data_IF_715220783241
#
_entry.id   IF_715220783241
#
_cell.length_a   1.000
_cell.length_b   1.000
_cell.length_c   1.000
_cell.angle_alpha   90.00
_cell.angle_beta   90.00
_cell.angle_gamma   90.00
#
_symmetry.space_group_name_H-M   'P 1'
#
loop_
_entity.id
_entity.type
_entity.pdbx_description
1 polymer ?
#
# COMPACT_ATOMS: atom_id res chain seq x y z
N UNK A 1 -16.42 13.40 2.75
CA UNK A 1 -15.48 12.66 3.98
C UNK A 1 -14.04 12.53 3.48
N UNK A 2 -13.20 12.59 4.94
CA UNK A 2 -11.98 12.17 5.03
C UNK A 2 -11.55 10.61 4.90
N UNK A 3 -10.71 9.78 3.84
CA UNK A 3 -10.73 8.66 3.81
C UNK A 3 -10.07 8.35 5.42
N UNK A 4 -10.07 7.32 5.80
CA UNK A 4 -9.61 5.97 6.55
C UNK A 4 -8.46 5.56 6.28
N UNK A 5 -7.20 6.08 7.28
CA UNK A 5 -6.12 5.28 6.94
C UNK A 5 -6.09 4.32 8.70
N UNK A 6 -5.93 2.79 7.90
CA UNK A 6 -5.94 2.01 9.20
C UNK A 6 -4.52 1.47 9.08
N UNK A 7 -3.97 0.68 10.63
CA UNK A 7 -3.16 -0.02 10.67
C UNK A 7 -2.97 -1.13 11.12
N UNK A 8 -2.82 -2.18 10.70
CA UNK A 8 -3.11 -3.09 10.86
C UNK A 8 -1.88 -4.07 11.60
N UNK A 9 -1.72 -4.77 12.53
CA UNK A 9 -1.01 -5.19 12.94
C UNK A 9 -1.49 -6.78 13.46
N UNK A 10 -1.05 -8.17 13.14
CA UNK A 10 -2.05 -9.25 13.75
C UNK A 10 -3.26 -8.80 13.60
N UNK A 11 -4.05 -8.07 12.80
CA UNK A 11 -5.56 -7.56 13.13
C UNK A 11 -6.14 -7.49 11.80
N UNK A 12 -5.41 -8.18 10.93
CA UNK A 12 -6.24 -7.79 9.46
C UNK A 12 -7.51 -8.42 9.55
N UNK A 13 -7.98 -9.58 9.56
CA UNK A 13 -8.84 -9.81 9.76
C UNK A 13 -9.89 -9.33 10.20
N UNK A 14 -10.21 -8.92 11.54
CA UNK A 14 -10.84 -8.32 12.34
C UNK A 14 -10.98 -7.06 11.17
N UNK A 15 -9.96 -6.22 11.33
CA UNK A 15 -10.56 -4.81 10.32
C UNK A 15 -10.91 -5.19 9.06
N UNK A 16 -10.98 -6.40 8.36
CA UNK A 16 -11.60 -6.62 7.57
C UNK A 16 -13.10 -6.73 7.53
N UNK A 17 -13.39 -7.53 8.39
CA UNK A 17 -14.97 -7.74 8.80
C UNK A 17 -15.12 -6.46 9.36
N UNK A 18 -14.87 -5.33 10.14
CA UNK A 18 -15.17 -4.13 10.68
C UNK A 18 -15.74 -3.20 8.69
N UNK A 19 -14.56 -3.75 8.29
CA UNK A 19 -14.67 -2.82 7.01
C UNK A 19 -16.18 -3.34 6.37
N UNK A 20 -16.52 -4.43 6.21
CA UNK A 20 -17.44 -5.25 5.00
C UNK A 20 -18.90 -4.66 5.92
N UNK A 21 -18.88 -4.58 7.45
CA UNK A 21 -19.74 -3.73 8.14
C UNK A 21 -20.34 -2.44 7.66
N UNK A 22 -18.77 -1.93 7.71
CA UNK A 22 -19.05 -0.42 7.71
C UNK A 22 -19.44 0.24 6.10
N UNK A 23 -19.18 -0.50 4.99
CA UNK A 23 -19.18 -0.12 4.01
C UNK A 23 -20.51 -0.61 3.41
N UNK A 24 -21.38 -1.79 3.75
CA UNK A 24 -22.87 -2.39 3.98
C UNK A 24 -23.73 -0.67 4.58
N UNK A 25 -23.26 -0.03 5.13
CA UNK A 25 -24.00 1.65 5.46
C UNK A 25 -23.88 2.30 5.03
N UNK A 26 -22.21 2.84 3.82
CA UNK A 26 -22.18 4.02 2.91
C UNK A 26 -20.80 3.38 2.42
N UNK A 27 -20.99 4.18 1.39
CA UNK A 27 -19.10 3.99 0.94
C UNK A 27 -18.20 4.82 1.87
N UNK A 28 -17.05 3.59 1.86
CA UNK A 28 -16.43 4.48 2.37
C UNK A 28 -14.75 4.92 2.05
N UNK A 29 -14.21 5.48 1.65
CA UNK A 29 -12.75 5.71 0.98
C UNK A 29 -11.92 4.97 2.33
N UNK A 30 -10.93 4.25 2.23
CA UNK A 30 -9.93 3.59 3.20
C UNK A 30 -8.80 2.96 2.16
N UNK A 31 -7.83 3.09 3.24
CA UNK A 31 -6.35 2.76 2.72
C UNK A 31 -5.84 1.75 3.69
N UNK A 32 -5.31 0.18 3.54
CA UNK A 32 -4.84 -0.54 4.41
C UNK A 32 -3.04 0.17 4.29
N UNK A 33 -2.81 0.97 5.25
CA UNK A 33 -1.73 1.41 5.04
C UNK A 33 -0.42 0.10 6.06
N UNK A 34 0.65 0.24 4.98
CA UNK A 34 2.03 -0.53 5.29
C UNK A 34 1.18 -1.75 5.37
N UNK A 35 0.99 -2.44 4.55
CA UNK A 35 -0.15 -3.84 3.77
C UNK A 35 0.90 -4.87 4.36
N UNK A 36 1.04 -5.41 5.15
CA UNK A 36 1.63 -6.75 5.14
C UNK A 36 1.20 -8.46 5.00
N UNK A 37 -0.62 -8.38 4.47
CA UNK A 37 -1.30 -9.58 4.52
C UNK A 37 -0.75 -10.29 3.46
N UNK A 38 -2.04 -11.46 3.72
CA UNK A 38 -1.93 -12.57 2.31
C UNK A 38 -2.90 -11.82 1.14
N UNK A 39 -2.59 -12.56 0.00
CA UNK A 39 -3.03 -12.45 -1.54
C UNK A 39 -4.74 -12.48 -1.34
N UNK A 40 -5.32 -12.91 -0.46
CA UNK A 40 -6.60 -13.29 0.15
C UNK A 40 -7.15 -11.90 0.87
N UNK A 41 -6.56 -11.65 1.69
CA UNK A 41 -6.90 -10.09 2.20
C UNK A 41 -6.63 -9.32 1.33
N UNK A 42 -5.25 -8.74 0.59
CA UNK A 42 -5.57 -8.19 -0.29
C UNK A 42 -6.95 -7.81 -1.38
N UNK A 43 -7.09 -9.34 -1.91
CA UNK A 43 -8.46 -9.32 -2.65
C UNK A 43 -9.69 -8.85 -1.92
N UNK A 44 -10.28 -9.29 -0.91
CA UNK A 44 -10.86 -8.90 0.38
C UNK A 44 -10.85 -7.04 0.03
N UNK A 45 -9.79 -6.79 0.54
CA UNK A 45 -9.84 -5.47 0.93
C UNK A 45 -9.96 -4.86 -0.49
N UNK A 46 -9.81 -5.00 -1.92
CA UNK A 46 -9.64 -4.39 -2.95
C UNK A 46 -11.33 -4.38 -3.10
N UNK A 47 -12.13 -5.38 -3.30
CA UNK A 47 -13.70 -5.61 -3.09
C UNK A 47 -14.33 -4.89 -1.99
N UNK A 48 -13.92 -4.71 -0.60
CA UNK A 48 -14.36 -3.27 0.11
C UNK A 48 -13.97 -2.34 -0.47
N UNK A 49 -13.34 -2.00 -1.56
CA UNK A 49 -13.03 -0.44 -2.17
C UNK A 49 -12.03 0.01 -1.20
N UNK A 50 -11.28 -1.12 -0.70
CA UNK A 50 -9.69 -0.12 -0.30
C UNK A 50 -8.76 0.25 -0.95
N UNK A 51 -7.64 0.98 -0.99
CA UNK A 51 -6.24 0.91 -1.54
C UNK A 51 -5.34 0.25 -0.47
N UNK A 52 -4.02 -0.30 -0.99
CA UNK A 52 -3.23 -0.75 -0.56
C UNK A 52 -1.89 -0.01 -0.40
N UNK A 53 -1.50 0.43 0.55
CA UNK A 53 0.25 0.77 1.09
C UNK A 53 1.12 -0.12 1.28
N UNK A 54 2.07 0.22 0.36
CA UNK A 54 3.01 -0.65 0.20
C UNK A 54 4.47 0.46 0.59
N UNK A 55 4.87 0.04 1.90
CA UNK A 55 6.05 0.74 2.36
C UNK A 55 7.58 -0.11 1.86
N UNK A 56 8.41 0.10 3.03
CA UNK A 56 10.10 0.03 2.62
C UNK A 56 10.18 -1.17 2.72
N UNK A 57 9.58 -2.04 3.18
CA UNK A 57 9.59 -3.52 4.08
C UNK A 57 9.08 -4.22 2.52
N UNK A 58 8.36 -3.62 1.69
CA UNK A 58 8.53 -4.78 0.28
C UNK A 58 10.09 -4.75 -0.57
N UNK A 59 11.01 -4.44 0.08
CA UNK A 59 12.72 -4.18 -0.43
C UNK A 59 13.24 -4.97 0.27
N UNK A 60 12.70 -5.45 1.38
CA UNK A 60 13.30 -6.85 2.17
C UNK A 60 13.54 -7.79 1.27
N UNK A 61 14.74 -8.39 1.71
CA UNK A 61 14.78 -9.74 1.13
C UNK A 61 14.26 -10.84 1.84
N UNK A 62 13.76 -10.85 2.55
CA UNK A 62 12.57 -12.19 3.53
C UNK A 62 11.36 -11.53 2.66
N UNK A 63 10.72 -10.68 1.69
CA UNK A 63 9.66 -9.96 1.66
C UNK A 63 8.98 -11.25 0.14
N UNK A 64 9.33 -11.58 -0.55
CA UNK A 64 9.07 -12.41 -1.16
C UNK A 64 8.12 -12.40 -1.51
N UNK A 65 7.19 -13.14 -0.23
CA UNK A 65 5.53 -13.05 -0.34
C UNK A 65 4.68 -12.05 -0.66
N UNK A 66 5.41 -10.58 0.47
CA UNK A 66 4.81 -9.63 0.08
C UNK A 66 5.01 -8.92 -1.04
N UNK A 67 6.12 -8.88 -2.04
CA UNK A 67 6.13 -8.71 -3.76
C UNK A 67 5.29 -9.76 -4.67
N UNK A 68 4.97 -10.87 -3.94
CA UNK A 68 3.94 -11.49 -4.67
C UNK A 68 2.71 -11.17 -4.39
N UNK A 69 2.38 -10.76 -3.21
CA UNK A 69 1.14 -9.96 -3.00
C UNK A 69 1.18 -8.48 -3.68
N UNK A 70 2.06 -7.76 -3.60
CA UNK A 70 2.03 -6.57 -4.55
C UNK A 70 1.35 -7.03 -5.82
N UNK A 71 1.71 -7.92 -6.69
CA UNK A 71 1.60 -8.08 -8.13
C UNK A 71 0.13 -8.06 -8.22
N UNK A 72 -0.58 -8.83 -7.21
CA UNK A 72 -2.36 -9.20 -7.37
C UNK A 72 -2.98 -8.03 -7.52
N UNK A 73 -2.90 -6.83 -6.89
CA UNK A 73 -3.25 -6.11 -6.49
C UNK A 73 -3.40 -5.23 -7.81
N UNK A 74 -4.60 -4.86 -8.09
CA UNK A 74 -5.46 -3.46 -9.06
C UNK A 74 -4.05 -2.53 -9.16
N UNK A 75 -3.45 -1.63 -10.53
CA UNK A 75 -2.75 -0.31 -10.13
C UNK A 75 -3.80 0.19 -10.10
N UNK A 76 -5.27 0.95 -9.89
CA UNK A 76 -5.83 1.23 -9.38
C UNK A 76 -6.03 1.39 -8.13
N UNK A 77 -5.58 0.50 -7.28
CA UNK A 77 -5.93 0.55 -5.92
C UNK A 77 -4.33 0.27 -4.98
N UNK A 78 -3.31 0.74 -5.69
CA UNK A 78 -2.00 0.38 -5.52
C UNK A 78 -1.54 1.81 -4.74
N UNK A 79 -1.23 2.29 -3.86
CA UNK A 79 -0.43 3.35 -3.37
C UNK A 79 1.47 2.59 -2.71
N UNK A 80 2.03 3.92 -2.78
CA UNK A 80 3.29 3.95 -2.06
C UNK A 80 3.56 4.79 -1.46
N UNK A 81 4.72 4.12 -0.08
CA UNK A 81 4.92 5.17 0.81
C UNK A 81 5.54 4.66 1.89
N UNK A 82 6.61 5.85 2.79
CA UNK A 82 7.62 5.83 3.35
C UNK A 82 7.50 5.22 4.44
N UNK A 83 6.28 5.19 5.78
CA UNK A 83 6.46 4.83 7.00
C UNK A 83 7.65 5.76 7.48
N UNK A 84 7.80 6.65 7.01
CA UNK A 84 8.93 7.14 8.25
C UNK A 84 8.45 7.85 9.19
N UNK A 85 9.42 7.72 10.18
CA UNK A 85 11.19 7.48 10.21
C UNK A 85 11.53 5.62 10.06
N UNK A 86 10.40 4.75 10.47
CA UNK A 86 10.44 3.38 10.05
C UNK A 86 10.49 2.94 8.59
N UNK A 87 10.87 1.77 8.92
CA UNK A 87 10.81 0.98 7.68
C UNK A 87 11.64 0.95 6.41
N UNK A 88 12.91 1.72 6.33
CA UNK A 88 13.96 2.48 5.72
C UNK A 88 13.87 1.31 4.53
N UNK A 89 14.06 1.34 3.21
CA UNK A 89 13.89 0.33 2.27
C UNK A 89 15.31 0.13 1.78
N UNK A 90 15.59 -1.35 1.69
CA UNK A 90 17.12 -1.74 1.01
C UNK A 90 17.40 -0.53 -0.29
N UNK A 91 18.99 -0.32 -0.32
CA UNK A 91 19.91 -0.67 0.46
C UNK A 91 20.24 0.05 2.23
N UNK A 92 19.18 1.16 2.43
CA UNK A 92 19.19 2.08 3.43
C UNK A 92 19.04 1.52 4.70
N UNK A 93 18.51 -0.12 4.54
CA UNK A 93 17.93 -1.03 6.50
C UNK A 93 18.78 -0.56 6.95
N UNK A 94 18.03 -0.49 8.26
CA UNK A 94 18.75 0.00 9.63
C UNK A 94 19.22 1.30 9.97
N UNK A 95 19.45 2.42 8.77
CA UNK A 95 19.21 3.83 9.02
C UNK A 95 17.55 4.76 9.24
N UNK A 96 17.98 5.57 9.68
CA UNK A 96 16.19 6.39 9.73
C UNK A 96 15.76 6.39 8.59
N UNK A 97 14.70 6.25 8.11
CA UNK A 97 14.09 6.73 6.93
C UNK A 97 13.38 8.23 6.48
N UNK A 98 13.43 8.42 5.59
CA UNK A 98 13.12 9.63 5.20
C UNK A 98 12.08 9.82 3.64
N UNK A 99 11.25 10.72 3.75
CA UNK A 99 10.20 10.53 2.36
C UNK A 99 11.23 10.45 0.92
N UNK A 100 12.46 11.35 1.00
CA UNK A 100 13.05 10.97 -0.14
C UNK A 100 13.35 9.38 -0.24
N UNK A 101 13.59 8.86 0.76
CA UNK A 101 13.85 6.88 0.07
C UNK A 101 12.36 6.38 -0.46
N UNK A 102 11.65 7.06 -0.64
CA UNK A 102 9.88 6.34 -1.18
C UNK A 102 10.25 6.08 -2.80
N UNK A 103 11.73 6.45 -3.09
CA UNK A 103 12.14 6.01 -4.88
C UNK A 103 12.57 4.73 -4.47
N UNK A 104 12.79 3.90 -3.47
CA UNK A 104 13.40 2.62 -3.62
C UNK A 104 12.57 1.72 -3.74
N UNK A 105 11.44 2.10 -2.89
CA UNK A 105 10.11 1.18 -2.75
C UNK A 105 9.27 1.07 -3.62
N UNK A 106 9.48 2.20 -4.64
CA UNK A 106 8.24 2.29 -5.96
C UNK A 106 9.21 1.80 -6.81
N UNK A 107 10.63 1.47 -6.66
CA UNK A 107 11.23 0.89 -8.11
C UNK A 107 11.61 -0.72 -7.62
N UNK A 108 11.13 -0.89 -6.46
CA UNK A 108 11.48 -2.41 -6.14
C UNK A 108 9.37 -2.83 -6.32
N UNK A 109 8.44 -2.31 -6.38
CA UNK A 109 7.59 -2.58 -6.93
C UNK A 109 7.34 -2.63 -8.35
N UNK A 110 7.77 -1.76 -8.91
CA UNK A 110 7.91 -1.42 -10.71
C UNK A 110 8.34 -2.84 -10.80
N UNK A 111 9.96 -3.28 -10.56
CA UNK A 111 10.33 -4.26 -10.55
C UNK A 111 9.80 -5.41 -10.36
N UNK A 112 8.78 -6.26 -9.26
CA UNK A 112 8.24 -7.17 -8.85
C UNK A 112 7.70 -7.17 -9.96
N UNK A 113 6.31 -6.20 -10.42
CA UNK A 113 5.48 -6.12 -11.12
C UNK A 113 5.56 -6.72 -12.66
N UNK A 114 6.93 -6.14 -13.21
CA UNK A 114 7.06 -5.65 -14.38
C UNK A 114 7.01 -4.90 -14.92
N UNK A 115 6.56 -3.73 -14.94
CA UNK A 115 6.37 -2.76 -15.31
C UNK A 115 7.30 -1.13 -15.16
N UNK A 116 7.15 -0.29 -16.10
CA UNK A 116 7.96 0.73 -16.02
C UNK A 116 7.99 1.73 -14.54
N UNK A 117 9.44 2.13 -14.04
CA UNK A 117 8.70 2.89 -13.14
C UNK A 117 7.68 4.06 -12.93
N UNK A 118 8.45 4.47 -14.14
CA UNK A 118 7.51 5.69 -14.16
C UNK A 118 5.79 5.89 -14.60
N UNK A 119 5.44 4.90 -15.04
CA UNK A 119 4.17 3.99 -15.35
C UNK A 119 3.37 4.41 -13.74
N UNK A 120 3.98 3.06 -12.86
CA UNK A 120 4.34 2.93 -11.33
C UNK A 120 3.53 4.23 -10.79
N UNK A 121 5.15 5.02 -10.63
CA UNK A 121 5.42 6.62 -10.11
C UNK A 121 3.29 7.75 -10.26
N UNK A 122 3.78 7.27 -11.99
CA UNK A 122 2.60 8.13 -12.30
C UNK A 122 0.53 7.95 -12.07
N UNK A 123 0.80 6.61 -11.62
CA UNK A 123 -0.26 5.88 -11.27
C UNK A 123 -0.64 5.55 -9.80
N UNK A 124 0.50 5.68 -9.13
CA UNK A 124 0.11 5.66 -7.57
C UNK A 124 0.25 6.77 -6.89
N UNK A 125 0.68 8.23 -7.88
CA UNK A 125 0.55 9.69 -7.71
C UNK A 125 -1.29 10.08 -7.86
N UNK A 126 -1.60 9.12 -8.92
CA UNK A 126 -3.25 9.67 -9.32
C UNK A 126 -3.98 9.00 -8.39
N UNK A 127 -3.73 8.38 -7.88
CA UNK A 127 -4.19 7.24 -6.97
C UNK A 127 -4.39 8.22 -5.64
N UNK A 128 -3.07 8.48 -5.34
CA UNK A 128 -2.87 9.00 -3.54
C UNK A 128 -3.97 10.22 -3.70
N UNK A 129 -3.73 11.14 -4.82
CA UNK A 129 -4.67 12.33 -4.73
C UNK A 129 -5.84 12.44 -5.44
N UNK A 130 -6.50 11.38 -6.03
CA UNK A 130 -7.97 10.73 -5.83
C UNK A 130 -8.43 10.49 -4.90
N UNK A 131 -7.54 9.78 -4.06
CA UNK A 131 -8.07 8.72 -2.60
C UNK A 131 -8.22 10.62 -1.54
N UNK A 132 -6.89 10.81 -1.35
CA UNK A 132 -6.73 12.45 -0.49
C UNK A 132 -7.32 13.56 -0.43
N UNK A 133 -8.01 13.67 -2.18
CA UNK A 133 -8.31 15.04 -2.64
C UNK A 133 -7.65 16.30 -2.67
N UNK A 134 -6.48 16.05 -2.52
CA UNK A 134 -5.46 16.49 -2.93
C UNK A 134 -5.04 17.70 -4.11
N UNK A 135 -5.80 18.78 -4.36
CA UNK A 135 -5.66 19.63 -5.43
C UNK A 135 -3.71 19.47 -6.30
N UNK A 136 -4.06 19.57 -7.57
CA UNK A 136 -3.25 19.54 -8.72
C UNK A 136 -2.31 20.76 -8.27
#
# INVERSE_FOLDING_TARGET
GLPLVIHTRESTRDCLDMLREAVGRSPLAAILHSFTGTAAEAAEAVDLGCHLGFAGMVTFRSAASLRDVAKTVPLDRLLVETDSPFLSPEPLRGKRNEPANLVHTAACLALARGEPLSTLAAVTLANARRLFQCPR
#
